data_IF_558576606856
#
_entry.id   IF_558576606856
#
_cell.length_a   1.000
_cell.length_b   1.000
_cell.length_c   1.000
_cell.angle_alpha   90.00
_cell.angle_beta   90.00
_cell.angle_gamma   90.00
#
_symmetry.space_group_name_H-M   'P 1'
#
loop_
_entity.id
_entity.type
_entity.pdbx_description
1 polymer ?
#
# COMPACT_ATOMS: atom_id res chain seq x y z
N UNK A 1 -12.86 -15.08 -5.24
CA UNK A 1 -12.88 -13.92 -4.12
C UNK A 1 -12.15 -12.85 -4.87
N UNK A 2 -12.67 -11.72 -4.90
CA UNK A 2 -12.07 -10.57 -5.98
C UNK A 2 -10.76 -9.63 -4.77
N UNK A 3 -10.11 -9.07 -5.41
CA UNK A 3 -9.07 -8.66 -4.22
C UNK A 3 -9.45 -6.95 -4.55
N UNK A 4 -9.31 -6.25 -3.53
CA UNK A 4 -9.45 -4.94 -3.52
C UNK A 4 -8.00 -4.08 -4.21
N UNK A 5 -7.94 -3.61 -5.06
CA UNK A 5 -7.09 -2.48 -5.82
C UNK A 5 -7.39 -1.15 -4.96
N UNK A 6 -5.80 -0.67 -4.95
CA UNK A 6 -6.12 0.82 -4.05
C UNK A 6 -4.86 1.29 -5.07
N UNK A 7 -4.78 2.70 -5.60
CA UNK A 7 -3.71 3.53 -5.97
C UNK A 7 -3.29 4.24 -4.68
N UNK A 8 -2.03 3.55 -4.80
CA UNK A 8 -1.38 4.31 -3.54
C UNK A 8 0.03 5.36 -4.28
N UNK A 9 -0.06 6.14 -3.26
CA UNK A 9 1.52 6.73 -3.45
C UNK A 9 2.42 7.00 -2.41
N UNK A 10 3.49 7.00 -2.75
CA UNK A 10 4.67 6.90 -1.69
C UNK A 10 4.45 8.39 -0.84
N UNK A 11 4.93 8.62 0.23
CA UNK A 11 4.60 10.09 1.03
C UNK A 11 6.26 10.01 1.77
N UNK A 12 6.65 11.42 1.42
CA UNK A 12 8.13 10.94 2.47
C UNK A 12 7.79 11.30 3.88
N UNK A 13 9.09 11.17 4.98
CA UNK A 13 9.02 10.56 5.83
C UNK A 13 8.56 11.46 7.13
N UNK A 14 8.34 12.98 6.62
CA UNK A 14 7.72 13.60 7.02
C UNK A 14 5.65 13.40 6.61
N UNK A 15 5.74 12.77 6.36
CA UNK A 15 4.09 12.49 6.04
C UNK A 15 3.97 13.27 4.66
N UNK A 16 4.46 14.14 4.33
CA UNK A 16 4.03 15.00 2.97
C UNK A 16 4.26 14.46 1.64
N UNK A 17 3.06 14.75 0.48
CA UNK A 17 2.91 14.29 -0.85
C UNK A 17 3.94 14.78 -1.36
N UNK A 18 4.39 13.94 -2.44
CA UNK A 18 5.83 14.97 -3.44
C UNK A 18 4.66 15.31 -4.27
N UNK A 19 5.41 16.85 -4.53
CA UNK A 19 4.94 18.18 -4.98
C UNK A 19 4.87 17.86 -6.50
N UNK A 20 5.15 16.73 -7.21
CA UNK A 20 4.88 16.36 -8.38
C UNK A 20 3.77 15.17 -8.58
N UNK A 21 2.35 15.11 -8.82
CA UNK A 21 1.49 14.25 -8.77
C UNK A 21 1.54 13.29 -9.62
N UNK A 22 2.74 12.65 -10.86
CA UNK A 22 2.79 11.56 -11.43
C UNK A 22 3.56 10.95 -11.46
N UNK A 23 4.40 11.14 -10.30
CA UNK A 23 5.79 10.38 -10.39
C UNK A 23 5.28 9.30 -9.08
N UNK A 24 5.43 8.20 -8.99
CA UNK A 24 5.84 6.79 -7.81
C UNK A 24 4.13 6.65 -7.46
N UNK A 25 3.25 6.56 -8.12
CA UNK A 25 1.69 6.03 -8.28
C UNK A 25 2.21 4.52 -8.62
N UNK A 26 1.54 3.51 -7.57
CA UNK A 26 1.56 2.87 -7.62
C UNK A 26 0.23 1.61 -7.12
N UNK A 27 0.17 0.64 -7.52
CA UNK A 27 -1.25 0.18 -7.32
C UNK A 27 -0.92 -1.39 -6.27
N UNK A 28 -1.53 -1.16 -5.21
CA UNK A 28 -1.14 -2.12 -3.73
C UNK A 28 -2.50 -3.19 -3.67
N UNK A 29 -2.68 -4.20 -3.60
CA UNK A 29 -3.96 -5.03 -2.92
C UNK A 29 -3.57 -4.64 -1.38
N UNK A 30 -5.12 -4.30 -1.30
CA UNK A 30 -5.70 -4.33 -0.01
C UNK A 30 -6.17 -5.73 0.77
N UNK A 31 -5.58 -5.40 1.77
CA UNK A 31 -5.96 -6.82 2.91
C UNK A 31 -6.33 -6.21 3.98
N UNK A 32 -6.77 -5.12 4.32
CA UNK A 32 -6.75 -4.51 6.19
C UNK A 32 -8.28 -4.08 5.63
N UNK A 33 -8.72 -3.50 4.45
CA UNK A 33 -9.64 -2.60 4.29
C UNK A 33 -9.66 -1.08 4.52
N UNK A 34 -8.29 -0.51 3.87
CA UNK A 34 -8.07 0.83 3.93
C UNK A 34 -9.17 1.39 2.68
N UNK A 35 -8.89 3.11 3.41
CA UNK A 35 -9.84 4.29 3.01
C UNK A 35 -9.19 5.22 1.95
N UNK A 36 -9.88 5.68 1.08
CA UNK A 36 -8.98 6.81 0.40
C UNK A 36 -8.74 7.54 1.54
N UNK A 37 -7.32 8.32 1.43
CA UNK A 37 -7.34 9.27 2.39
C UNK A 37 -5.67 8.92 3.49
N UNK A 38 -6.40 7.44 4.04
CA UNK A 38 -5.66 7.27 4.87
C UNK A 38 -3.79 6.48 4.54
N UNK A 39 -3.22 6.65 5.75
CA UNK A 39 -1.52 6.91 5.39
C UNK A 39 -1.80 4.61 5.75
N UNK A 40 -0.72 4.55 5.03
CA UNK A 40 -1.17 2.88 5.07
C UNK A 40 0.82 2.75 5.08
N UNK A 41 0.51 1.12 5.75
CA UNK A 41 1.99 0.10 5.31
C UNK A 41 2.16 -0.57 4.05
N UNK A 42 3.08 -0.60 3.32
CA UNK A 42 3.37 -1.10 2.18
C UNK A 42 3.99 -2.59 2.37
N UNK A 43 3.82 -3.56 1.83
CA UNK A 43 4.74 -4.84 2.07
C UNK A 43 5.20 -5.09 0.25
N UNK A 44 5.99 -4.84 -0.61
CA UNK A 44 6.63 -5.09 -1.39
C UNK A 44 7.39 -6.65 -1.87
N UNK A 45 6.91 -7.02 -2.96
CA UNK A 45 7.88 -7.99 -3.87
C UNK A 45 7.52 -9.57 -3.28
N UNK A 46 8.34 -10.36 -2.95
CA UNK A 46 7.80 -11.91 -2.44
C UNK A 46 7.38 -11.60 -0.61
N UNK A 47 7.56 -10.93 -0.40
CA UNK A 47 6.68 -10.64 0.79
C UNK A 47 5.07 -10.11 0.97
N UNK A 48 4.74 -9.42 -0.41
CA UNK A 48 3.40 -9.04 -0.44
C UNK A 48 2.59 -10.15 -0.64
N UNK A 49 3.29 -11.36 -1.47
CA UNK A 49 2.56 -12.66 -1.72
C UNK A 49 1.97 -13.53 -0.27
N UNK A 50 2.41 -13.61 0.72
CA UNK A 50 2.47 -13.79 1.75
C UNK A 50 1.13 -13.52 2.40
N UNK A 51 0.76 -12.22 2.40
CA UNK A 51 -0.34 -11.50 2.81
C UNK A 51 -1.30 -12.21 2.77
N UNK A 52 -1.63 -12.79 1.89
CA UNK A 52 -3.04 -13.16 1.40
C UNK A 52 -2.79 -14.74 1.46
N UNK A 53 -4.07 -15.31 1.87
CA UNK A 53 -3.69 -16.57 1.76
C UNK A 53 -4.39 -17.39 0.28
N UNK A 54 -3.76 -18.44 -0.24
CA UNK A 54 -3.58 -18.68 -1.31
C UNK A 54 -2.63 -18.34 -2.73
N UNK A 55 -2.45 -19.12 -3.70
CA UNK A 55 -1.35 -18.78 -4.59
C UNK A 55 -1.72 -17.14 -5.25
N UNK A 56 -0.68 -16.28 -4.82
CA UNK A 56 -0.48 -14.88 -4.94
C UNK A 56 0.31 -14.34 -5.73
N UNK A 57 1.00 -15.00 -6.65
CA UNK A 57 2.23 -15.08 -7.82
C UNK A 57 2.67 -13.31 -8.42
N UNK A 58 1.16 -13.16 -8.75
CA UNK A 58 0.85 -11.79 -9.27
C UNK A 58 0.84 -10.55 -8.48
N UNK A 59 0.77 -10.59 -7.29
CA UNK A 59 0.79 -9.53 -6.23
C UNK A 59 2.20 -8.77 -5.69
N UNK A 60 2.61 -7.87 -6.29
CA UNK A 60 4.40 -7.74 -5.79
C UNK A 60 4.04 -6.03 -4.85
N UNK A 61 2.80 -6.15 -4.82
CA UNK A 61 2.73 -4.83 -3.40
C UNK A 61 1.31 -4.74 -2.64
N UNK A 62 1.63 -4.84 -1.15
CA UNK A 62 0.15 -5.18 -0.60
C UNK A 62 -0.06 -4.26 0.74
N UNK A 63 -1.10 -3.98 1.11
CA UNK A 63 -1.40 -2.93 2.06
C UNK A 63 -1.29 -4.02 3.03
N UNK A 64 -0.51 -3.83 4.26
CA UNK A 64 -0.54 -4.30 5.48
C UNK A 64 -0.93 -3.76 6.49
N UNK A 65 -1.12 -2.77 7.32
CA UNK A 65 -1.47 -2.12 8.32
C UNK A 65 -2.12 -0.25 7.58
N UNK A 66 -3.03 -0.07 8.56
CA UNK A 66 -3.16 1.57 8.42
C UNK A 66 -2.13 2.37 9.53
N UNK A 67 -1.60 3.34 9.24
CA UNK A 67 -0.73 3.87 10.46
C UNK A 67 -1.51 5.33 10.80
N UNK A 68 -1.54 5.06 12.44
CA UNK A 68 -2.29 5.94 13.30
C UNK A 68 -1.41 7.32 13.34
N UNK A 69 -0.10 7.10 13.24
CA UNK A 69 0.61 8.39 13.79
C UNK A 69 2.16 8.12 13.37
N UNK A 70 2.57 8.95 12.83
CA UNK A 70 4.48 9.49 12.09
C UNK A 70 5.01 10.24 13.52
N UNK A 71 6.05 9.80 13.58
CA UNK A 71 6.81 10.62 14.71
C UNK A 71 8.13 10.28 13.93
N UNK A 72 9.02 11.53 14.01
CA UNK A 72 10.55 11.94 13.51
C UNK A 72 10.90 12.45 14.67
#
# INVERSE_FOLDING_TARGET
MGKKLLLVRRVSADGELPASPTSGDEVAVDSVGAGVGELVLLSGGSSARHVFSGPNEAIDLAVVGIVDTLSC
#
